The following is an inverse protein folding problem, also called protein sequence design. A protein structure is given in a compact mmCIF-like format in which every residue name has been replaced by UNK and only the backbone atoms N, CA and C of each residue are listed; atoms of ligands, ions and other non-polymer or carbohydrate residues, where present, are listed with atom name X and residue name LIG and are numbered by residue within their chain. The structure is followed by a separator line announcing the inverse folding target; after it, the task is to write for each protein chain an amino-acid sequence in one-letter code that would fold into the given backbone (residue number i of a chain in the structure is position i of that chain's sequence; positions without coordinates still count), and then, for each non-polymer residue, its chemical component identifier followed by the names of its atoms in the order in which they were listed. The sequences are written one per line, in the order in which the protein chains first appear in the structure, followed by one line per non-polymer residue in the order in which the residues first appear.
data_IF_575161860086
#
_entry.id   IF_575161860086
#
_cell.length_a   1.000
_cell.length_b   1.000
_cell.length_c   1.000
_cell.angle_alpha   90.00
_cell.angle_beta   90.00
_cell.angle_gamma   90.00
#
_symmetry.space_group_name_H-M   'P 1'
#
loop_
_entity.id
_entity.type
_entity.pdbx_description
1 polymer ?
#
# COMPACT_ATOMS: atom_id res chain seq x y z
N UNK A 1 -3.42 -2.50 -6.48
CA UNK A 1 -3.52 -1.98 -5.17
C UNK A 1 -4.06 -0.70 -5.15
N UNK A 2 -3.70 0.61 -6.27
CA UNK A 2 -4.14 1.57 -6.32
C UNK A 2 -5.01 1.67 -6.65
N UNK A 3 -6.02 0.95 -7.66
CA UNK A 3 -7.10 0.65 -8.19
C UNK A 3 -8.14 0.28 -7.69
N UNK A 4 -7.58 -0.74 -6.98
CA UNK A 4 -8.82 -1.60 -6.18
C UNK A 4 -9.22 -0.84 -4.53
N UNK A 5 -7.84 0.05 -4.24
CA UNK A 5 -8.33 0.93 -3.09
C UNK A 5 -9.31 2.16 -3.28
N UNK A 6 -8.66 3.07 -4.57
CA UNK A 6 -9.66 3.51 -5.35
C UNK A 6 -11.13 3.45 -5.52
N UNK A 7 -11.41 2.15 -5.99
CA UNK A 7 -12.88 1.68 -6.37
C UNK A 7 -13.83 1.44 -4.56
N UNK A 8 -13.14 0.79 -3.98
CA UNK A 8 -13.58 0.55 -2.36
C UNK A 8 -13.84 1.95 -1.87
N UNK A 9 -13.19 3.09 -2.05
CA UNK A 9 -13.03 4.03 -0.95
C UNK A 9 -14.12 5.00 -1.73
N UNK A 10 -14.62 4.74 -3.38
CA UNK A 10 -15.41 5.30 -4.34
C UNK A 10 -17.30 4.56 -3.69
N UNK A 11 -16.87 3.26 -3.62
CA UNK A 11 -18.53 2.34 -3.19
C UNK A 11 -18.75 3.11 -1.89
N UNK A 12 -17.91 3.07 -1.17
CA UNK A 12 -17.83 3.75 0.51
C UNK A 12 -18.66 4.67 0.73
N UNK A 13 -17.93 6.01 -0.18
CA UNK A 13 -18.32 7.35 -0.42
C UNK A 13 -19.76 7.23 -0.48
N UNK A 14 -20.18 6.62 -1.64
CA UNK A 14 -22.17 6.22 -2.43
C UNK A 14 -22.58 6.16 -1.05
N UNK A 15 -22.37 5.24 -0.53
CA UNK A 15 -23.24 4.98 1.03
C UNK A 15 -23.20 5.79 1.80
N UNK A 16 -21.97 6.67 1.86
CA UNK A 16 -22.35 7.77 3.22
C UNK A 16 -21.01 6.82 4.22
N UNK A 17 -20.62 6.30 4.15
CA UNK A 17 -19.58 5.59 5.11
C UNK A 17 -18.10 6.34 5.51
N UNK A 18 -18.35 6.14 6.52
CA UNK A 18 -16.54 7.44 7.43
C UNK A 18 -15.19 6.51 7.16
N UNK A 19 -14.99 7.25 6.44
CA UNK A 19 -13.89 6.69 5.85
C UNK A 19 -12.36 7.32 6.88
N UNK A 20 -12.01 7.49 7.67
CA UNK A 20 -11.37 7.50 8.68
C UNK A 20 -9.31 7.27 8.12
N UNK A 21 -9.48 6.48 7.27
CA UNK A 21 -8.58 6.10 6.47
C UNK A 21 -7.62 5.92 5.21
N UNK A 22 -8.84 6.21 4.52
CA UNK A 22 -8.84 6.00 3.14
C UNK A 22 -8.06 6.94 2.38
N UNK A 23 -7.77 7.84 3.04
CA UNK A 23 -7.42 9.24 2.00
C UNK A 23 -5.21 8.97 2.52
N UNK A 24 -5.07 8.63 3.49
CA UNK A 24 -4.02 8.13 4.40
C UNK A 24 -3.54 7.24 3.27
N UNK A 25 -4.59 6.26 3.95
CA UNK A 25 -3.92 4.62 3.19
C UNK A 25 -3.77 4.96 0.91
N UNK A 26 -4.77 5.48 0.81
CA UNK A 26 -4.22 5.62 -1.07
C UNK A 26 -3.32 6.37 -1.21
N UNK A 27 -2.78 7.52 -0.10
CA UNK A 27 -1.47 8.26 -0.65
C UNK A 27 -0.48 6.91 -0.06
N UNK A 28 -0.07 6.59 0.66
CA UNK A 28 0.84 5.63 1.12
C UNK A 28 0.82 4.81 -0.43
N UNK A 29 -0.30 3.95 -0.38
CA UNK A 29 0.15 3.17 -1.97
C UNK A 29 0.56 4.12 -2.85
N UNK A 30 -0.07 5.04 -3.06
CA UNK A 30 0.25 6.91 -4.42
C UNK A 30 1.85 6.61 -4.50
N UNK A 31 2.20 6.99 -3.55
CA UNK A 31 3.88 6.88 -2.84
C UNK A 31 4.56 6.27 -3.32
N UNK A 32 4.31 5.27 -2.72
CA UNK A 32 5.13 3.72 -2.71
C UNK A 32 5.18 3.10 -4.57
N UNK A 33 4.14 2.80 -5.07
CA UNK A 33 4.07 2.85 -6.30
C UNK A 33 4.69 4.00 -7.30
N UNK A 34 4.93 5.10 -6.54
CA UNK A 34 5.74 6.08 -7.76
C UNK A 34 7.60 6.00 -7.46
N UNK A 35 7.46 5.42 -5.91
CA UNK A 35 9.07 5.69 -5.59
C UNK A 35 9.77 4.50 -6.28
N UNK A 36 11.33 5.02 -7.11
CA UNK A 36 11.71 3.98 -7.99
C UNK A 36 12.21 2.64 -7.38
N UNK A 37 12.22 2.52 -6.18
CA UNK A 37 12.56 1.21 -5.35
C UNK A 37 11.70 0.32 -4.95
N UNK A 38 10.36 0.75 -5.19
CA UNK A 38 8.65 0.27 -5.02
C UNK A 38 7.87 0.04 -6.63
N UNK A 39 8.17 0.52 -7.49
CA UNK A 39 7.72 0.35 -8.77
C UNK A 39 8.09 -1.04 -9.17
N UNK A 40 6.85 -1.45 -9.94
CA UNK A 40 6.36 -2.59 -10.47
C UNK A 40 6.36 -3.90 -9.41
N UNK A 41 6.43 -3.95 -8.46
CA UNK A 41 6.19 -4.74 -7.36
C UNK A 41 5.30 -5.01 -6.71
N UNK A 42 5.06 -5.55 -6.19
CA UNK A 42 3.62 -6.22 -4.83
C UNK A 42 3.90 -5.23 -3.76
N UNK A 43 2.05 -5.00 -3.36
CA UNK A 43 1.47 -4.13 -2.63
C UNK A 43 2.40 -4.71 -1.23
N UNK A 44 2.99 -5.16 -1.09
CA UNK A 44 4.35 -5.01 0.13
C UNK A 44 5.00 -4.58 0.28
N UNK A 45 5.45 -3.20 -1.27
CA UNK A 45 6.10 -2.24 -1.24
C UNK A 45 5.63 -1.25 -0.47
N UNK A 46 4.82 -1.00 0.64
CA UNK A 46 4.62 -0.20 1.15
C UNK A 46 5.34 -0.73 2.89
N UNK A 47 5.37 -1.65 3.22
CA UNK A 47 5.94 -1.54 3.97
C UNK A 47 7.74 -1.40 3.98
N UNK A 48 8.14 -1.18 3.14
CA UNK A 48 9.63 -1.50 2.77
C UNK A 48 9.71 0.48 2.29
N UNK A 49 8.58 0.82 1.68
CA UNK A 49 8.34 2.41 1.88
C UNK A 49 7.90 2.92 3.37
N UNK A 50 7.80 2.45 4.01
CA UNK A 50 7.43 3.17 5.59
C UNK A 50 8.69 2.25 6.51
N UNK A 51 9.63 2.11 5.72
CA UNK A 51 11.06 1.79 6.65
C UNK A 51 11.33 0.31 7.58
N UNK A 52 10.03 -0.53 6.56
CA UNK A 52 9.78 -1.75 7.58
C UNK A 52 11.35 -2.67 6.58
N UNK A 53 11.13 -3.50 8.21
CA UNK A 53 12.70 -4.15 7.99
C UNK A 53 11.52 -6.01 7.30
N UNK A 54 12.65 -6.17 6.35
CA UNK A 54 11.89 -7.18 5.58
C UNK A 54 13.20 -8.31 6.12
N UNK A 55 12.54 -9.61 6.27
CA UNK A 55 13.35 -10.55 6.65
C UNK A 55 13.95 -11.06 5.81
N UNK A 56 15.53 -11.77 6.20
CA UNK A 56 16.40 -12.13 5.08
C UNK A 56 16.30 -13.43 4.65
N UNK A 57 15.51 -13.29 3.53
CA UNK A 57 14.79 -15.02 3.20
C UNK A 57 16.20 -16.09 2.95
N UNK A 58 17.59 -15.54 2.81
CA UNK A 58 18.68 -15.95 2.77
C UNK A 58 19.26 -16.55 4.55
N UNK A 59 19.08 -16.14 5.40
CA UNK A 59 19.28 -16.61 6.41
C UNK A 59 18.23 -17.48 7.05
N UNK A 60 17.25 -17.87 6.79
CA UNK A 60 16.38 -18.90 7.47
C UNK A 60 16.72 -20.13 7.34
N UNK A 61 17.83 -20.98 6.40
CA UNK A 61 18.15 -21.76 6.06
C UNK A 61 19.24 -22.74 6.91
N UNK A 62 19.87 -21.72 7.79
CA UNK A 62 20.56 -22.79 8.65
C UNK A 62 20.16 -23.53 10.56
#
# INVERSE_FOLDING_TARGET
MKKDISLAIQAAQGIGAKLVLADAGLSAYVSAADDPNCRDKDSRVVYRWLGGIEPDVHRASN
#
